data_IF_386305581025
#
_entry.id   IF_386305581025
#
_cell.length_a   1.000
_cell.length_b   1.000
_cell.length_c   1.000
_cell.angle_alpha   90.00
_cell.angle_beta   90.00
_cell.angle_gamma   90.00
#
_symmetry.space_group_name_H-M   'P 1'
#
loop_
_entity.id
_entity.type
_entity.pdbx_description
1 polymer ?
#
# COMPACT_ATOMS: atom_id res chain seq x y z
N UNK A 1 -11.21 -20.75 1.31
CA UNK A 1 -12.60 -19.91 1.12
C UNK A 1 -12.48 -18.68 0.45
N UNK A 2 -12.13 -18.36 -0.47
CA UNK A 2 -11.69 -17.34 -1.31
C UNK A 2 -13.24 -16.04 -0.70
N UNK A 3 -13.05 -14.77 -0.06
CA UNK A 3 -14.16 -14.62 0.62
C UNK A 3 -13.92 -13.19 -1.01
N UNK A 4 -15.02 -13.53 -1.78
CA UNK A 4 -14.89 -12.67 -2.69
C UNK A 4 -14.98 -11.23 -2.45
N UNK A 5 -14.41 -9.95 -3.25
CA UNK A 5 -14.55 -8.82 -2.73
C UNK A 5 -15.82 -8.69 -2.24
N UNK A 6 -16.18 -8.28 -0.55
CA UNK A 6 -17.08 -8.26 -0.51
C UNK A 6 -17.81 -6.66 -0.83
N UNK A 7 -18.98 -6.74 -1.37
CA UNK A 7 -20.44 -5.59 -1.35
C UNK A 7 -20.23 -4.32 -0.64
N UNK A 8 -19.79 -4.93 1.00
CA UNK A 8 -20.42 -4.14 1.94
C UNK A 8 -19.57 -2.59 2.27
N UNK A 9 -18.65 -2.48 1.41
CA UNK A 9 -17.95 -1.84 1.25
C UNK A 9 -18.52 -0.08 0.91
N UNK A 10 -19.02 -0.10 -0.10
CA UNK A 10 -19.58 0.80 -1.18
C UNK A 10 -21.05 0.64 -0.20
N UNK A 11 -21.34 0.46 1.18
CA UNK A 11 -22.34 0.56 1.91
C UNK A 11 -21.96 1.50 3.14
N UNK A 12 -21.03 0.92 3.15
CA UNK A 12 -20.73 1.71 4.96
C UNK A 12 -19.35 3.34 4.54
N UNK A 13 -18.67 3.13 3.43
CA UNK A 13 -17.82 4.05 3.01
C UNK A 13 -18.28 4.79 1.61
N UNK A 14 -19.39 4.38 0.71
CA UNK A 14 -19.94 5.22 -0.17
C UNK A 14 -19.30 4.89 -1.14
N UNK A 15 -18.60 6.05 -2.05
CA UNK A 15 -17.08 6.25 -2.78
C UNK A 15 -16.27 6.47 -2.06
N UNK A 16 -15.67 5.69 -1.88
CA UNK A 16 -14.32 5.98 -1.00
C UNK A 16 -13.04 5.40 -2.22
N UNK A 17 -12.74 6.80 -3.59
CA UNK A 17 -11.20 6.46 -3.77
C UNK A 17 -10.89 7.93 -4.05
N UNK A 18 -9.67 7.90 -4.48
CA UNK A 18 -8.84 8.91 -4.82
C UNK A 18 -7.70 8.51 -6.11
N UNK A 19 -7.39 9.66 -6.55
CA UNK A 19 -6.38 9.24 -8.11
C UNK A 19 -5.00 8.72 -7.52
N UNK A 20 -4.53 9.11 -6.40
CA UNK A 20 -3.05 8.67 -6.58
C UNK A 20 -3.10 6.79 -6.12
N UNK A 21 -4.12 6.68 -5.43
CA UNK A 21 -4.02 5.21 -4.74
C UNK A 21 -5.52 4.65 -4.94
N UNK A 22 -6.11 5.31 -6.06
CA UNK A 22 -7.29 4.16 -6.20
C UNK A 22 -8.38 4.05 -5.15
N UNK A 23 -9.17 2.98 -5.23
CA UNK A 23 -10.32 2.75 -4.21
C UNK A 23 -9.86 1.67 -2.69
N UNK A 24 -10.38 2.42 -1.95
CA UNK A 24 -10.38 1.96 -0.43
C UNK A 24 -10.47 0.39 -0.54
N UNK A 25 -9.73 -0.87 0.01
CA UNK A 25 -9.58 -1.86 -0.08
C UNK A 25 -10.10 -2.15 1.29
N UNK A 26 -11.23 -2.81 1.70
CA UNK A 26 -11.88 -4.07 3.01
C UNK A 26 -11.68 -4.69 3.02
N UNK A 27 -11.41 -5.39 4.20
CA UNK A 27 -11.00 -7.17 4.52
C UNK A 27 -11.35 -7.40 5.93
N UNK A 28 -12.41 -8.91 5.71
CA UNK A 28 -12.43 -9.19 6.81
C UNK A 28 -11.43 -10.05 7.13
N UNK A 29 -10.18 -9.96 8.06
CA UNK A 29 -9.91 -10.69 8.67
C UNK A 29 -10.10 -12.17 9.30
N UNK A 30 -10.98 -11.24 10.70
CA UNK A 30 -11.92 -12.21 11.67
C UNK A 30 -13.03 -12.32 11.72
N UNK A 31 -13.80 -13.20 12.02
CA UNK A 31 -15.21 -13.13 12.64
C UNK A 31 -14.75 -14.35 13.91
N UNK A 32 -15.29 -13.76 14.82
CA UNK A 32 -15.26 -14.45 15.88
C UNK A 32 -16.63 -14.40 16.90
N UNK A 33 -17.85 -15.82 16.81
CA UNK A 33 -18.37 -16.13 17.68
C UNK A 33 -18.50 -16.40 18.55
N UNK A 34 -18.48 -15.86 19.71
CA UNK A 34 -18.02 -16.89 21.10
C UNK A 34 -18.29 -15.66 22.15
N UNK A 35 -17.65 -15.99 23.24
CA UNK A 35 -18.13 -15.27 24.83
C UNK A 35 -18.03 -14.15 24.43
N UNK A 36 -17.25 -13.30 23.20
CA UNK A 36 -16.77 -11.90 22.93
C UNK A 36 -17.31 -11.94 21.48
N UNK A 37 -18.24 -11.33 21.23
CA UNK A 37 -18.40 -11.70 19.63
C UNK A 37 -17.62 -10.38 18.84
N UNK A 38 -16.73 -10.75 17.73
CA UNK A 38 -15.63 -9.59 17.34
C UNK A 38 -15.50 -9.86 15.28
N UNK A 39 -15.25 -8.54 15.39
CA UNK A 39 -15.12 -8.57 13.90
C UNK A 39 -13.93 -7.73 13.46
N UNK A 40 -13.02 -8.48 12.93
CA UNK A 40 -11.57 -7.91 13.17
C UNK A 40 -11.67 -7.26 11.38
N UNK A 41 -11.54 -6.06 11.25
CA UNK A 41 -11.43 -5.68 9.99
C UNK A 41 -10.18 -5.17 9.57
N UNK A 42 -9.27 -4.99 8.16
CA UNK A 42 -8.03 -4.58 7.60
C UNK A 42 -8.96 -3.20 6.83
N UNK A 43 -8.62 -2.20 6.73
CA UNK A 43 -8.60 -1.33 6.01
C UNK A 43 -7.28 -0.77 4.96
N UNK A 44 -7.67 -0.52 4.03
CA UNK A 44 -6.50 0.30 3.10
C UNK A 44 -7.31 1.21 2.65
N UNK A 45 -6.79 2.40 3.03
CA UNK A 45 -6.97 3.98 2.87
C UNK A 45 -7.02 4.66 2.09
N UNK A 46 -7.41 5.19 1.30
CA UNK A 46 -6.93 6.06 -0.22
C UNK A 46 -5.90 7.11 0.88
N UNK A 47 -4.87 7.89 0.06
CA UNK A 47 -3.99 8.48 0.81
C UNK A 47 -4.65 10.03 1.26
N UNK A 48 -5.21 10.17 0.22
CA UNK A 48 -5.93 11.55 0.35
C UNK A 48 -7.34 11.74 1.38
N UNK A 49 -7.63 10.75 1.77
CA UNK A 49 -9.26 10.31 2.53
C UNK A 49 -8.42 10.12 4.39
N UNK A 50 -9.10 11.08 5.33
CA UNK A 50 -8.52 11.38 6.30
C UNK A 50 -8.88 10.32 7.21
N UNK A 51 -8.26 9.77 8.33
CA UNK A 51 -8.63 8.94 9.59
C UNK A 51 -9.68 8.99 10.03
N UNK A 52 -10.56 10.50 10.54
CA UNK A 52 -11.27 10.90 10.61
C UNK A 52 -12.72 10.23 10.21
N UNK A 53 -12.80 10.66 9.06
CA UNK A 53 -13.78 10.06 8.04
C UNK A 53 -14.04 8.47 8.16
N UNK A 54 -13.21 8.22 8.08
CA UNK A 54 -13.19 6.19 7.78
C UNK A 54 -13.92 6.34 9.44
N UNK A 55 -12.86 6.40 10.00
CA UNK A 55 -13.46 6.13 11.84
C UNK A 55 -15.01 6.58 12.11
N UNK A 56 -15.09 7.79 11.45
CA UNK A 56 -16.74 8.15 11.84
C UNK A 56 -17.76 7.35 10.80
N UNK A 57 -17.53 6.92 9.55
CA UNK A 57 -18.21 6.15 9.02
C UNK A 57 -18.34 4.26 9.44
N UNK A 58 -17.26 3.83 10.09
CA UNK A 58 -17.29 2.59 10.76
C UNK A 58 -17.73 2.59 12.03
N UNK A 59 -17.56 3.59 12.70
CA UNK A 59 -17.95 3.83 14.49
C UNK A 59 -19.63 4.10 13.97
N UNK A 60 -20.12 4.79 12.97
CA UNK A 60 -21.24 4.99 12.70
C UNK A 60 -22.16 3.48 11.96
N UNK A 61 -21.63 2.81 11.18
CA UNK A 61 -21.86 1.66 10.36
C UNK A 61 -21.57 0.17 12.29
N UNK A 62 -20.87 0.35 12.94
CA UNK A 62 -21.08 -0.38 14.27
C UNK A 62 -22.02 -0.59 15.09
N UNK A 63 -22.49 1.16 15.40
CA UNK A 63 -23.33 1.34 16.13
C UNK A 63 -25.11 1.22 15.93
N UNK A 64 -25.19 0.55 13.95
CA UNK A 64 -26.42 0.51 13.19
C UNK A 64 -26.77 -1.01 13.62
N UNK A 65 -26.10 -1.82 13.48
CA UNK A 65 -25.81 -3.20 13.61
C UNK A 65 -25.47 -3.58 15.89
N UNK A 66 -25.46 -2.31 16.85
CA UNK A 66 -25.11 -3.04 18.09
C UNK A 66 -24.06 -3.24 18.39
N UNK A 67 -22.56 -3.18 17.45
CA UNK A 67 -21.48 -3.14 17.85
C UNK A 67 -20.85 -1.86 18.04
N UNK A 68 -19.65 -2.00 18.82
CA UNK A 68 -19.13 -0.75 19.46
C UNK A 68 -17.29 -1.02 18.50
N UNK A 69 -17.10 0.12 17.64
CA UNK A 69 -15.60 0.11 17.28
C UNK A 69 -14.94 0.44 17.99
N UNK A 70 -13.39 -0.38 17.74
CA UNK A 70 -12.20 0.05 18.80
C UNK A 70 -11.02 0.05 17.19
N UNK A 71 -10.13 1.19 17.65
CA UNK A 71 -9.16 0.94 16.71
C UNK A 71 -8.26 -0.09 17.36
N UNK A 72 -7.75 -1.08 16.65
CA UNK A 72 -6.88 -1.69 16.73
C UNK A 72 -5.27 -1.14 16.41
N UNK A 73 -4.72 -0.46 15.33
CA UNK A 73 -3.73 -0.15 15.17
C UNK A 73 -3.57 1.40 14.02
N UNK A 74 -3.00 1.72 13.68
CA UNK A 74 -3.31 2.64 12.46
C UNK A 74 -2.09 3.21 11.88
N UNK A 75 -1.39 3.11 10.67
CA UNK A 75 -0.34 3.77 9.99
C UNK A 75 -0.64 4.44 8.81
N UNK A 76 -0.05 5.91 9.30
CA UNK A 76 -0.22 6.92 8.59
C UNK A 76 0.12 6.40 6.85
N UNK A 77 -0.54 6.72 6.01
CA UNK A 77 -0.36 6.65 4.70
C UNK A 77 1.05 7.74 4.28
N UNK A 78 1.87 6.73 3.64
CA UNK A 78 3.16 7.47 2.89
C UNK A 78 2.91 7.40 1.43
N UNK A 79 2.97 8.68 1.10
CA UNK A 79 2.93 9.33 0.04
C UNK A 79 3.55 10.77 -0.51
N UNK A 80 4.18 10.52 -1.51
CA UNK A 80 4.87 12.01 -2.18
C UNK A 80 4.01 11.79 -3.67
N UNK A 81 3.64 13.47 -4.06
CA UNK A 81 3.19 13.26 -5.23
C UNK A 81 4.46 13.26 -6.08
N UNK A 82 3.58 12.73 -7.37
CA UNK A 82 4.97 12.31 -8.69
C UNK A 82 5.87 13.38 -9.27
N UNK A 83 4.85 14.50 -8.94
CA UNK A 83 6.41 15.73 -9.43
C UNK A 83 7.38 15.84 -8.22
N UNK A 84 7.12 15.57 -7.26
CA UNK A 84 8.15 15.52 -5.68
C UNK A 84 9.66 15.31 -6.92
N UNK A 85 10.57 16.23 -6.30
CA UNK A 85 11.88 15.80 -6.87
C UNK A 85 12.56 14.71 -6.79
N UNK A 86 12.38 13.61 -5.42
CA UNK A 86 12.43 12.59 -5.23
C UNK A 86 12.05 11.25 -5.71
N UNK A 87 10.67 11.47 -6.48
CA UNK A 87 10.46 10.82 -7.16
C UNK A 87 10.30 10.73 -8.38
N UNK A 88 10.79 11.75 -8.89
CA UNK A 88 11.37 12.33 -10.33
C UNK A 88 12.71 11.74 -10.63
N UNK A 89 13.89 12.18 -9.70
CA UNK A 89 14.98 11.39 -9.23
C UNK A 89 15.12 10.16 -9.56
N UNK A 90 14.22 9.45 -9.00
CA UNK A 90 14.21 7.72 -8.41
C UNK A 90 13.51 7.05 -10.14
N UNK A 91 12.63 7.55 -10.43
CA UNK A 91 12.15 7.27 -12.36
C UNK A 91 13.31 7.31 -13.06
N UNK A 92 13.84 8.77 -12.79
CA UNK A 92 14.81 9.17 -13.89
C UNK A 92 15.69 7.66 -13.54
N UNK A 93 16.73 7.14 -12.49
CA UNK A 93 17.75 6.03 -12.38
C UNK A 93 17.28 5.13 -12.75
N UNK A 94 15.82 4.85 -12.29
CA UNK A 94 15.23 3.31 -12.80
C UNK A 94 15.32 3.53 -14.57
N UNK A 95 14.70 4.44 -14.80
CA UNK A 95 14.18 4.02 -16.40
C UNK A 95 15.80 4.67 -16.90
N UNK A 96 17.00 4.64 -17.18
CA UNK A 96 18.27 4.82 -17.13
C UNK A 96 19.06 3.21 -17.21
N UNK A 97 18.50 2.49 -16.52
CA UNK A 97 19.54 1.56 -15.36
C UNK A 97 18.66 0.47 -16.22
N UNK A 98 17.07 0.28 -16.51
CA UNK A 98 16.06 -0.91 -16.39
C UNK A 98 16.04 -0.73 -17.80
N UNK A 99 16.05 0.02 -18.36
CA UNK A 99 15.66 0.22 -20.19
C UNK A 99 13.84 0.92 -20.05
N UNK A 100 13.59 1.00 -18.91
CA UNK A 100 11.69 1.27 -19.18
C UNK A 100 11.40 2.45 -18.63
N UNK A 101 11.66 3.65 -19.89
CA UNK A 101 11.10 5.18 -19.77
C UNK A 101 9.88 5.53 -19.56
N UNK A 102 8.91 3.97 -19.83
CA UNK A 102 7.75 4.75 -19.11
C UNK A 102 7.33 4.48 -18.54
N UNK A 103 7.72 3.81 -17.18
CA UNK A 103 7.47 3.13 -15.79
C UNK A 103 6.66 4.40 -15.30
N UNK A 104 5.89 4.24 -14.15
CA UNK A 104 5.46 5.15 -13.97
C UNK A 104 5.82 4.65 -12.07
N UNK A 105 5.51 5.15 -11.10
CA UNK A 105 5.04 4.98 -9.59
C UNK A 105 3.43 4.60 -9.64
N UNK A 106 3.84 3.44 -8.54
CA UNK A 106 2.84 2.71 -8.78
C UNK A 106 2.48 2.87 -7.07
N UNK A 107 0.98 2.68 -6.82
CA UNK A 107 0.49 2.26 -5.04
C UNK A 107 0.65 1.23 -4.76
N UNK A 108 1.18 1.08 -3.38
CA UNK A 108 0.76 -0.31 -2.99
C UNK A 108 -0.25 -0.62 -1.88
N UNK A 109 -0.77 -1.41 -1.50
CA UNK A 109 -1.39 -1.72 -0.30
C UNK A 109 -0.41 -2.36 1.16
N UNK A 110 0.88 -3.13 0.37
CA UNK A 110 2.06 -3.28 1.27
C UNK A 110 2.33 -2.14 2.45
N UNK A 111 2.90 -2.79 3.57
CA UNK A 111 3.81 -1.92 4.73
C UNK A 111 5.15 -2.01 4.40
N UNK A 112 5.72 -1.25 4.63
CA UNK A 112 7.87 -1.12 4.62
C UNK A 112 8.38 -0.56 5.56
N UNK A 113 9.36 0.07 5.85
CA UNK A 113 9.92 -0.17 6.79
C UNK A 113 10.13 1.81 6.42
N UNK A 114 9.94 1.67 4.94
CA UNK A 114 9.78 4.01 4.81
C UNK A 114 8.77 4.04 5.57
N UNK A 115 8.01 3.63 6.16
CA UNK A 115 7.08 4.26 6.69
C UNK A 115 7.30 4.67 8.25
N UNK A 116 8.92 4.72 8.85
CA UNK A 116 9.33 4.97 9.85
C UNK A 116 10.11 6.29 9.43
N UNK A 117 10.08 6.87 8.80
CA UNK A 117 10.97 7.98 8.30
C UNK A 117 9.85 8.89 7.22
N UNK A 118 9.82 10.27 7.99
CA UNK A 118 8.93 11.30 7.26
C UNK A 118 9.77 11.76 5.51
N UNK A 119 8.61 11.86 5.36
CA UNK A 119 9.68 12.00 3.92
C UNK A 119 10.21 11.25 2.52
N UNK A 120 10.04 10.17 3.16
CA UNK A 120 9.93 8.34 2.16
C UNK A 120 9.18 8.23 1.23
N UNK A 121 9.62 7.32 0.24
CA UNK A 121 9.00 6.18 -0.48
C UNK A 121 9.61 4.42 -0.43
N UNK A 122 8.82 4.00 -0.78
CA UNK A 122 9.41 2.70 -0.73
C UNK A 122 10.53 2.45 -2.38
N UNK A 123 11.07 2.15 -2.58
CA UNK A 123 11.98 2.37 -3.68
C UNK A 123 12.04 0.53 -3.88
N UNK A 124 11.40 -0.13 -4.44
CA UNK A 124 11.31 -1.73 -5.32
C UNK A 124 12.00 -1.97 -6.15
N UNK A 125 12.43 -3.34 -6.42
CA UNK A 125 13.42 -4.12 -7.28
C UNK A 125 12.87 -4.69 -7.70
N UNK A 126 11.52 -5.47 -7.91
CA UNK A 126 10.50 -6.32 -8.75
C UNK A 126 10.29 -5.46 -10.21
N UNK A 127 11.23 -5.89 -11.78
CA UNK A 127 10.90 -5.72 -12.77
C UNK A 127 9.64 -6.71 -13.36
N UNK A 128 9.32 -5.80 -14.36
CA UNK A 128 8.16 -6.34 -15.46
C UNK A 128 8.28 -7.67 -15.72
N UNK A 129 9.36 -8.15 -15.75
CA UNK A 129 9.57 -9.42 -16.38
C UNK A 129 9.94 -10.76 -15.49
N UNK A 130 9.38 -9.60 -14.24
CA UNK A 130 9.80 -10.83 -13.17
C UNK A 130 8.02 -11.34 -12.40
N UNK A 131 7.97 -12.74 -12.45
CA UNK A 131 7.21 -13.12 -11.17
C UNK A 131 6.73 -12.93 -9.74
N UNK A 132 6.42 -11.92 -9.28
CA UNK A 132 5.86 -11.64 -7.86
C UNK A 132 5.38 -13.55 -7.12
N UNK A 133 6.64 -13.34 -6.55
CA UNK A 133 6.40 -14.50 -5.88
C UNK A 133 6.57 -14.50 -3.94
N UNK A 134 6.64 -12.98 -3.71
CA UNK A 134 6.41 -12.99 -2.78
C UNK A 134 5.38 -13.67 -1.43
N UNK A 135 6.16 -14.05 -0.57
CA UNK A 135 4.60 -14.80 0.77
C UNK A 135 4.31 -16.16 0.02
N UNK A 136 5.48 -16.50 -1.15
CA UNK A 136 5.01 -17.98 -1.65
C UNK A 136 5.94 -18.46 -1.54
N UNK A 137 5.25 -20.13 -1.46
CA UNK A 137 6.43 -21.60 -1.26
C UNK A 137 7.34 -21.20 -2.26
N UNK A 138 8.69 -21.37 -2.04
CA UNK A 138 9.69 -21.37 -3.03
C UNK A 138 10.02 -19.91 -3.46
N UNK A 139 9.58 -18.72 -2.47
CA UNK A 139 10.15 -17.34 -3.07
C UNK A 139 11.73 -16.90 -3.78
N UNK A 140 11.53 -16.62 -4.61
CA UNK A 140 12.89 -16.43 -5.53
C UNK A 140 12.92 -15.32 -6.07
N UNK A 141 14.24 -15.06 -6.17
CA UNK A 141 14.67 -13.42 -6.93
C UNK A 141 15.46 -14.11 -8.23
N UNK A 142 15.25 -13.45 -9.17
CA UNK A 142 16.56 -13.29 -10.34
C UNK A 142 17.49 -13.02 -10.24
N UNK A 143 18.57 -13.57 -10.42
CA UNK A 143 19.84 -13.02 -9.56
C UNK A 143 20.54 -12.00 -10.71
N UNK A 144 20.45 -12.08 -12.26
CA UNK A 144 20.16 -10.50 -13.14
C UNK A 144 19.73 -9.67 -12.39
N UNK A 145 18.53 -9.73 -12.67
CA UNK A 145 17.68 -8.27 -12.03
C UNK A 145 17.95 -8.00 -10.46
N UNK A 146 18.50 -9.00 -9.69
CA UNK A 146 19.33 -8.00 -8.54
C UNK A 146 20.44 -7.99 -8.19
N UNK A 147 21.52 -8.01 -9.44
CA UNK A 147 22.52 -7.05 -9.99
C UNK A 147 22.27 -5.72 -10.37
N UNK A 148 21.02 -5.61 -11.48
CA UNK A 148 20.35 -4.55 -12.25
C UNK A 148 20.14 -3.57 -10.80
N UNK A 149 19.16 -4.11 -9.75
CA UNK A 149 18.94 -3.12 -8.92
C UNK A 149 20.11 -2.55 -8.12
N UNK A 150 21.09 -3.46 -7.71
CA UNK A 150 21.88 -3.00 -6.77
C UNK A 150 23.04 -1.48 -7.74
N UNK A 151 22.45 -2.22 -9.10
CA UNK A 151 22.84 -0.41 -9.62
C UNK A 151 22.47 0.51 -9.72
N UNK A 152 21.00 0.01 -9.80
CA UNK A 152 19.98 1.58 -10.11
C UNK A 152 20.09 1.74 -8.14
N UNK A 153 20.22 1.42 -7.06
CA UNK A 153 20.30 1.73 -5.87
C UNK A 153 21.43 2.43 -5.75
N UNK A 154 22.68 1.74 -6.27
CA UNK A 154 24.25 2.96 -6.00
C UNK A 154 23.99 4.36 -6.67
N UNK A 155 23.32 4.09 -7.53
CA UNK A 155 23.37 5.36 -8.92
C UNK A 155 21.96 6.09 -7.70
N UNK A 156 20.63 5.74 -7.72
CA UNK A 156 19.96 6.41 -6.70
C UNK A 156 20.55 7.16 -5.50
N UNK A 157 21.47 6.18 -4.86
CA UNK A 157 21.82 6.99 -3.95
C UNK A 157 22.91 8.15 -4.03
N UNK A 158 23.91 7.97 -4.84
CA UNK A 158 24.93 8.98 -5.30
C UNK A 158 24.36 10.41 -5.59
N UNK A 159 23.44 10.14 -6.42
CA UNK A 159 22.21 11.44 -7.21
C UNK A 159 21.50 12.04 -5.95
N UNK A 160 20.92 11.36 -5.05
CA UNK A 160 20.58 11.89 -3.98
C UNK A 160 21.37 12.19 -2.96
N UNK A 161 22.44 12.23 -2.93
CA UNK A 161 23.53 12.83 -1.88
C UNK A 161 24.11 13.69 -2.21
N UNK A 162 23.95 14.56 -3.58
CA UNK A 162 25.02 15.86 -4.54
C UNK A 162 24.27 16.86 -4.03
#
# INVERSE_FOLDING_TARGET
MRLEKTPYAPRIFGLCADKPSGQLKFNVGKIDVGEREQIAIDCRIPVTISKEEIVNKLSTAARRHGLTYREIDWLKPLYLPQDHFMIKMLMHVYGLISGDLIAKPIATGGATYARAIDNCVAFGALFLDEKNTEHQPNERVILKNLYKAMGIYAQAIYDLTR
#
